data_IF_566838295613
#
_entry.id   IF_566838295613
#
_cell.length_a   1.000
_cell.length_b   1.000
_cell.length_c   1.000
_cell.angle_alpha   90.00
_cell.angle_beta   90.00
_cell.angle_gamma   90.00
#
_symmetry.space_group_name_H-M   'P 1'
#
loop_
_entity.id
_entity.type
_entity.pdbx_description
1 polymer ?
#
# COMPACT_ATOMS: atom_id res chain seq x y z
N UNK A 1 -10.19 4.67 -3.34
CA UNK A 1 -8.52 3.96 -3.97
C UNK A 1 -8.37 3.15 -4.86
N UNK A 2 -7.76 3.44 -5.81
CA UNK A 2 -7.04 3.05 -7.04
C UNK A 2 -5.64 1.85 -6.57
N UNK A 3 -5.60 1.12 -6.93
CA UNK A 3 -4.30 0.10 -7.14
C UNK A 3 -4.17 -0.91 -8.14
N UNK A 4 -2.99 -0.89 -8.88
CA UNK A 4 -2.72 -1.44 -10.13
C UNK A 4 -1.36 -2.15 -10.01
N UNK A 5 -1.41 -3.16 -10.69
CA UNK A 5 -0.21 -4.44 -10.29
C UNK A 5 -0.11 -4.65 -12.26
N UNK A 6 1.30 -4.40 -12.36
CA UNK A 6 2.14 -4.88 -13.39
C UNK A 6 3.26 -5.90 -13.65
N UNK A 7 3.47 -6.28 -14.24
CA UNK A 7 4.99 -7.44 -14.29
C UNK A 7 5.94 -5.90 -13.75
N UNK A 8 6.40 -5.37 -12.58
CA UNK A 8 7.82 -4.84 -12.87
C UNK A 8 7.18 -3.62 -11.89
N UNK A 9 5.85 -3.45 -11.51
CA UNK A 9 5.49 -1.95 -11.20
C UNK A 9 3.91 -2.41 -10.15
N UNK A 10 3.62 -1.66 -9.20
CA UNK A 10 2.88 -1.42 -8.53
C UNK A 10 2.39 -0.09 -8.11
N UNK A 11 0.99 0.03 -8.31
CA UNK A 11 0.42 1.47 -8.19
C UNK A 11 -0.44 1.75 -7.20
N UNK A 12 -0.66 2.93 -6.15
CA UNK A 12 -1.68 2.85 -5.12
C UNK A 12 -1.77 4.42 -5.56
N UNK A 13 -2.84 4.94 -5.58
CA UNK A 13 -3.36 6.36 -5.86
C UNK A 13 -4.43 6.39 -4.73
N UNK A 14 -3.98 7.55 -3.84
CA UNK A 14 -5.33 8.33 -3.52
C UNK A 14 -5.04 9.41 -3.02
N UNK A 15 -6.41 10.53 -2.20
CA UNK A 15 -6.20 11.57 -1.58
C UNK A 15 -5.92 11.48 -0.34
N UNK A 16 -5.76 10.71 0.25
CA UNK A 16 -5.62 9.75 2.00
C UNK A 16 -4.24 9.93 1.74
N UNK A 17 -3.53 9.82 1.17
CA UNK A 17 -2.24 9.41 0.80
C UNK A 17 -1.29 10.83 0.90
N UNK A 18 -1.79 12.59 1.09
CA UNK A 18 -1.88 13.36 1.21
C UNK A 18 -1.20 13.58 2.76
N UNK A 19 -1.88 12.88 3.47
CA UNK A 19 -1.41 12.75 5.29
C UNK A 19 -0.46 12.21 5.02
N UNK A 20 0.80 12.85 5.67
CA UNK A 20 2.06 12.28 5.91
C UNK A 20 2.33 10.89 6.73
N UNK A 21 1.60 10.81 7.63
CA UNK A 21 1.49 9.48 8.35
C UNK A 21 1.15 8.25 7.57
N UNK A 22 -0.15 8.83 7.08
CA UNK A 22 -0.88 7.54 6.23
C UNK A 22 0.24 7.37 4.99
N UNK A 23 0.78 8.43 4.17
CA UNK A 23 1.52 8.66 3.22
C UNK A 23 3.07 7.40 3.82
N UNK A 24 3.17 8.15 4.74
CA UNK A 24 4.71 6.82 5.29
C UNK A 24 4.24 5.85 5.67
N UNK A 25 2.92 4.84 6.17
CA UNK A 25 2.80 3.75 6.83
C UNK A 25 2.85 3.09 5.17
N UNK A 26 1.46 4.09 4.62
CA UNK A 26 1.65 2.92 2.59
C UNK A 26 2.94 2.69 2.78
N UNK A 27 4.33 3.57 2.21
CA UNK A 27 5.56 3.36 1.88
C UNK A 27 6.41 2.17 2.70
N UNK A 28 6.04 1.66 3.81
CA UNK A 28 6.53 1.11 5.08
C UNK A 28 5.75 -0.36 4.35
N UNK A 29 4.85 0.20 4.21
CA UNK A 29 3.92 -1.40 3.71
C UNK A 29 4.29 -1.80 2.57
N UNK A 30 4.10 -1.44 1.60
CA UNK A 30 4.92 -1.65 0.58
C UNK A 30 6.48 -1.91 0.40
N UNK A 31 7.34 -1.36 1.12
CA UNK A 31 8.69 -1.74 1.19
C UNK A 31 8.87 -2.92 2.17
N UNK A 32 7.89 -3.34 2.60
CA UNK A 32 7.66 -5.14 3.54
C UNK A 32 7.06 -6.03 2.27
N UNK A 33 6.43 -5.26 1.34
CA UNK A 33 5.87 -6.29 0.67
C UNK A 33 6.98 -6.71 -0.75
N UNK A 34 8.09 -5.89 -0.81
CA UNK A 34 8.90 -6.32 -1.97
C UNK A 34 9.90 -4.64 -1.83
N UNK A 35 10.65 -5.55 -0.57
CA UNK A 35 12.47 -4.92 -0.23
C UNK A 35 13.22 -4.52 -1.08
N UNK A 36 13.36 -5.44 -1.99
CA UNK A 36 14.40 -4.80 -3.55
C UNK A 36 13.47 -3.32 -4.43
N UNK A 37 12.45 -2.89 -3.95
CA UNK A 37 11.66 -2.18 -4.88
C UNK A 37 12.15 -0.72 -4.39
N UNK A 38 12.10 -0.06 -5.67
CA UNK A 38 12.05 1.40 -5.78
C UNK A 38 10.81 2.00 -5.38
N UNK A 39 10.71 3.21 -4.25
CA UNK A 39 9.03 3.69 -3.84
C UNK A 39 9.27 5.26 -3.90
N UNK A 40 8.65 5.51 -4.86
CA UNK A 40 8.46 7.09 -5.62
C UNK A 40 6.99 7.53 -4.75
N UNK A 41 7.09 8.45 -4.56
CA UNK A 41 5.91 9.51 -4.40
C UNK A 41 5.90 10.31 -4.98
N UNK A 42 4.30 10.62 -5.76
CA UNK A 42 3.81 11.28 -6.88
C UNK A 42 2.91 12.22 -5.88
N UNK A 43 3.36 13.89 -5.38
CA UNK A 43 2.52 14.71 -5.11
C UNK A 43 1.64 14.79 -6.16
N UNK A 44 1.45 15.00 -7.55
CA UNK A 44 0.51 15.88 -8.29
C UNK A 44 -0.52 14.58 -8.44
N UNK A 45 -0.56 13.66 -8.34
CA UNK A 45 -1.21 11.86 -8.87
C UNK A 45 -1.44 11.72 -7.26
N UNK A 46 -1.45 11.82 -6.14
CA UNK A 46 -1.43 11.22 -5.10
C UNK A 46 -1.12 10.19 -4.69
N UNK A 47 0.06 9.74 -5.62
CA UNK A 47 0.30 8.35 -5.84
C UNK A 47 1.58 8.17 -5.01
N UNK A 48 1.45 6.78 -4.66
CA UNK A 48 2.99 5.88 -4.32
C UNK A 48 3.19 4.61 -5.55
N UNK A 49 4.40 4.78 -6.04
CA UNK A 49 5.10 3.76 -7.53
C UNK A 49 6.34 2.84 -6.78
N UNK A 50 5.55 1.74 -6.67
CA UNK A 50 6.64 0.97 -6.75
C UNK A 50 7.46 0.02 -7.84
N UNK A 51 8.81 0.06 -8.24
CA UNK A 51 8.96 -0.42 -8.83
C UNK A 51 10.24 -1.45 -8.73
N UNK A 52 10.22 -3.02 -9.78
CA UNK A 52 11.10 -3.84 -9.32
C UNK A 52 11.14 -5.08 -10.27
N UNK A 53 12.36 -6.06 -10.34
CA UNK A 53 12.16 -6.72 -11.09
C UNK A 53 11.30 -7.73 -11.20
N UNK A 54 10.78 -7.64 -12.31
CA UNK A 54 9.28 -8.96 -12.46
C UNK A 54 9.53 -9.80 -11.81
N UNK A 55 10.37 -10.63 -11.28
CA UNK A 55 10.57 -11.87 -10.57
C UNK A 55 10.59 -11.70 -9.09
N UNK A 56 10.96 -10.36 -8.60
CA UNK A 56 11.12 -10.00 -7.07
C UNK A 56 10.12 -10.19 -6.31
N UNK A 57 8.66 -10.02 -6.65
CA UNK A 57 7.38 -9.75 -6.02
C UNK A 57 7.04 -11.14 -6.45
N UNK A 58 6.81 -11.71 -4.97
CA UNK A 58 6.05 -13.31 -4.89
C UNK A 58 4.44 -12.50 -4.80
N UNK A 59 3.89 -13.19 -5.89
CA UNK A 59 2.05 -13.35 -6.76
C UNK A 59 1.96 -13.67 -5.79
N UNK A 60 1.91 -14.47 -4.69
CA UNK A 60 0.74 -15.54 -3.78
C UNK A 60 0.85 -14.80 -2.70
N UNK A 61 2.38 -13.53 -2.28
CA UNK A 61 2.17 -12.68 -0.92
C UNK A 61 1.24 -11.73 -1.36
N UNK A 62 1.45 -11.25 -2.80
CA UNK A 62 0.20 -10.04 -2.97
C UNK A 62 -1.18 -10.35 -3.08
N UNK A 63 -1.47 -11.89 -3.53
CA UNK A 63 -2.66 -12.48 -3.82
C UNK A 63 -3.47 -12.55 -1.98
N UNK A 64 -2.18 -12.74 -0.91
CA UNK A 64 -2.75 -13.35 0.49
C UNK A 64 -2.85 -11.66 1.11
N UNK A 65 -2.63 -10.44 0.50
CA UNK A 65 -3.08 -9.05 0.69
C UNK A 65 -4.50 -8.96 0.22
N UNK A 66 -4.82 -9.22 -0.55
CA UNK A 66 -6.12 -8.69 -1.36
C UNK A 66 -7.23 -8.63 -0.79
N UNK A 67 -7.29 -9.45 0.54
CA UNK A 67 -8.54 -9.11 1.84
C UNK A 67 -8.38 -8.20 2.63
N UNK A 68 -7.09 -7.89 2.73
CA UNK A 68 -6.82 -6.84 3.94
C UNK A 68 -7.16 -5.30 2.86
N UNK A 69 -6.54 -5.49 1.77
CA UNK A 69 -6.81 -4.18 0.85
C UNK A 69 -8.13 -4.34 0.66
N UNK A 70 -9.67 -4.84 -0.03
CA UNK A 70 -10.42 -4.80 0.56
C UNK A 70 -11.40 -4.18 1.94
N UNK A 71 -10.96 -4.73 2.66
CA UNK A 71 -11.50 -4.40 3.95
C UNK A 71 -10.72 -2.35 4.08
N UNK A 72 -9.48 -2.33 3.73
CA UNK A 72 -9.69 -1.16 4.34
C UNK A 72 -10.13 0.03 3.09
N UNK A 73 -10.55 -0.30 1.69
CA UNK A 73 -11.27 0.37 0.52
C UNK A 73 -12.43 1.11 1.52
N UNK A 74 -12.75 0.41 2.24
CA UNK A 74 -14.48 1.31 2.28
C UNK A 74 -13.62 2.58 3.35
N UNK A 75 -12.69 2.62 4.48
CA UNK A 75 -12.18 3.28 5.18
C UNK A 75 -11.40 4.37 4.13
N UNK A 76 -11.00 4.48 3.43
CA UNK A 76 -10.21 5.01 2.59
C UNK A 76 -11.09 6.13 1.72
N UNK A 77 -12.46 5.28 1.15
CA UNK A 77 -12.88 5.86 0.62
C UNK A 77 -14.24 6.92 1.10
N UNK A 78 -14.71 6.68 2.44
CA UNK A 78 -15.24 7.76 3.01
C UNK A 78 -14.66 8.28 4.29
N UNK A 79 -13.45 8.92 4.32
CA UNK A 79 -12.44 9.26 4.82
C UNK A 79 -13.04 10.62 5.42
N UNK A 80 -12.69 10.10 6.92
CA UNK A 80 -12.90 11.55 7.80
C UNK A 80 -11.61 11.25 8.70
N UNK A 81 -11.34 12.38 9.44
CA UNK A 81 -9.85 12.58 10.01
C UNK A 81 -10.46 11.37 11.42
N UNK A 82 -11.19 11.46 11.93
CA UNK A 82 -12.00 10.44 12.85
C UNK A 82 -11.34 8.58 12.25
N UNK A 83 -11.75 8.58 11.07
CA UNK A 83 -10.86 7.96 10.63
C UNK A 83 -9.83 7.34 10.71
N UNK A 84 -8.59 8.13 10.52
CA UNK A 84 -7.16 7.91 10.39
C UNK A 84 -6.86 6.91 11.18
N UNK A 85 -6.72 6.58 12.87
CA UNK A 85 -6.53 5.54 13.36
C UNK A 85 -6.58 4.37 12.61
N UNK A 86 -8.21 4.42 12.71
CA UNK A 86 -8.30 3.25 11.42
C UNK A 86 -7.57 2.42 10.67
N UNK A 87 -7.56 3.59 9.51
CA UNK A 87 -6.90 3.59 8.28
C UNK A 87 -5.25 3.01 8.77
N UNK A 88 -4.69 3.71 9.47
CA UNK A 88 -2.82 3.38 10.26
C UNK A 88 -3.03 2.15 10.72
N UNK A 89 -4.07 1.56 11.10
CA UNK A 89 -4.15 0.43 11.86
C UNK A 89 -4.65 -1.13 10.84
N UNK A 90 -5.33 -0.68 9.66
CA UNK A 90 -5.40 -1.21 8.40
C UNK A 90 -4.23 -1.12 8.09
N UNK A 91 -3.28 -0.63 7.64
CA UNK A 91 -2.10 -0.48 6.81
C UNK A 91 -0.90 -1.64 7.86
N UNK A 92 -0.77 -1.39 9.46
CA UNK A 92 0.13 -2.12 9.88
C UNK A 92 -0.52 -3.23 9.90
N UNK A 93 -1.94 -3.81 9.49
CA UNK A 93 -1.73 -5.46 9.24
C UNK A 93 -1.33 -5.57 7.81
N UNK A 94 -1.72 -5.02 6.96
CA UNK A 94 -1.09 -4.96 5.78
C UNK A 94 0.42 -5.22 5.83
N UNK A 95 1.38 -4.92 6.45
CA UNK A 95 2.76 -4.06 6.85
C UNK A 95 3.19 -5.39 7.59
N UNK A 96 2.41 -6.00 8.66
CA UNK A 96 2.77 -7.52 9.60
C UNK A 96 2.42 -8.46 8.34
N UNK A 97 1.30 -8.52 7.62
CA UNK A 97 1.35 -9.86 7.12
C UNK A 97 2.19 -10.30 5.66
N UNK A 98 2.66 -8.75 5.14
CA UNK A 98 3.43 -8.61 4.09
C UNK A 98 5.13 -9.32 4.88
N UNK A 99 5.45 -9.15 6.03
CA UNK A 99 6.34 -9.43 6.75
C UNK A 99 6.70 -11.14 7.23
N UNK A 100 5.05 -11.56 7.61
CA UNK A 100 5.10 -12.55 8.07
C UNK A 100 5.57 -13.45 6.84
N UNK A 101 4.84 -13.40 5.47
CA UNK A 101 5.05 -14.21 4.57
C UNK A 101 6.17 -14.48 3.82
N UNK A 102 7.29 -14.23 4.58
CA UNK A 102 9.35 -13.84 3.63
C UNK A 102 9.15 -15.46 4.15
#
# INVERSE_FOLDING_TARGET
>A
MEWRYFPGKFRFRDKVLRDEDIRRAAIEAAAALCPAAKIEWNESTSGILATFAPDALDIEKLRALVPLLKELEPKVRFYTPQKKAAILEGIQKIRAAAEVAG
#
